data_IF_376926200798
#
_entry.id   IF_376926200798
#
_cell.length_a   1.000
_cell.length_b   1.000
_cell.length_c   1.000
_cell.angle_alpha   90.00
_cell.angle_beta   90.00
_cell.angle_gamma   90.00
#
_symmetry.space_group_name_H-M   'P 1'
#
loop_
_entity.id
_entity.type
_entity.pdbx_description
1 polymer ?
#
# COMPACT_ATOMS: atom_id res chain seq x y z
N UNK A 1 13.38 10.92 -10.24
CA UNK A 1 12.92 9.88 -10.12
C UNK A 1 11.47 9.72 -10.11
N UNK A 2 10.63 8.99 -10.13
CA UNK A 2 9.86 8.94 -10.67
C UNK A 2 8.82 8.29 -9.58
N UNK A 3 7.41 9.56 -9.77
CA UNK A 3 7.12 9.41 -8.57
C UNK A 3 5.82 8.94 -8.86
N UNK A 4 5.48 7.71 -9.89
CA UNK A 4 4.28 7.54 -10.37
C UNK A 4 3.78 6.48 -9.39
N UNK A 5 4.13 6.04 -8.55
CA UNK A 5 3.38 5.25 -8.03
C UNK A 5 2.27 5.61 -6.75
N UNK A 6 2.23 6.94 -6.67
CA UNK A 6 1.68 7.86 -6.24
C UNK A 6 0.20 8.32 -6.84
N UNK A 7 0.23 7.83 -8.16
CA UNK A 7 -0.86 8.26 -8.92
C UNK A 7 -2.48 7.32 -8.50
N UNK A 8 -3.50 8.29 -8.91
CA UNK A 8 -4.78 7.67 -8.46
C UNK A 8 -5.22 8.11 -10.07
N UNK A 9 -6.62 6.98 -10.08
CA UNK A 9 -7.56 7.51 -11.18
C UNK A 9 -8.97 7.03 -10.67
N UNK A 10 -9.72 8.11 -11.48
CA UNK A 10 -11.41 8.06 -11.05
C UNK A 10 -11.91 6.32 -11.94
N UNK A 11 -12.63 5.44 -11.58
CA UNK A 11 -13.15 4.95 -12.17
C UNK A 11 -14.99 5.51 -12.51
N UNK A 12 -14.84 5.36 -14.01
CA UNK A 12 -16.35 6.43 -14.03
C UNK A 12 -17.58 5.94 -13.35
N UNK A 13 -18.46 6.35 -12.93
CA UNK A 13 -19.57 6.06 -11.85
C UNK A 13 -19.34 5.15 -10.79
N UNK A 14 -18.41 4.83 -10.75
CA UNK A 14 -17.81 3.76 -9.54
C UNK A 14 -17.64 4.71 -8.30
N UNK A 15 -17.36 4.00 -6.97
CA UNK A 15 -16.78 4.61 -5.84
C UNK A 15 -15.19 3.95 -5.74
N UNK A 16 -14.79 3.56 -7.02
CA UNK A 16 -13.34 2.69 -7.05
C UNK A 16 -12.34 3.84 -7.65
N UNK A 17 -10.59 3.35 -7.11
CA UNK A 17 -9.88 4.35 -7.67
C UNK A 17 -8.65 3.40 -7.67
N UNK A 18 -8.34 3.25 -9.17
CA UNK A 18 -7.15 2.70 -9.24
C UNK A 18 -5.56 3.45 -8.78
N UNK A 19 -5.02 2.51 -7.92
CA UNK A 19 -3.86 3.26 -7.78
C UNK A 19 -2.40 2.20 -7.61
N UNK A 20 -1.49 3.18 -8.25
CA UNK A 20 -0.39 1.83 -8.21
C UNK A 20 0.40 2.02 -6.72
N UNK A 21 0.47 0.75 -6.30
CA UNK A 21 1.44 0.17 -5.10
C UNK A 21 2.56 0.06 -5.26
N UNK A 22 3.81 0.37 -3.95
CA UNK A 22 4.92 -0.14 -4.37
C UNK A 22 4.83 -1.07 -3.49
N UNK A 23 5.49 -1.79 -3.17
CA UNK A 23 5.58 -3.31 -2.36
C UNK A 23 7.30 -3.65 -2.15
N UNK A 24 7.35 -3.88 -1.34
CA UNK A 24 9.22 -4.32 -0.97
C UNK A 24 8.84 -6.18 -0.18
N UNK A 25 9.95 -6.36 -1.13
CA UNK A 25 10.31 -8.08 -0.61
C UNK A 25 12.02 -8.15 0.01
N UNK A 26 11.62 -8.71 1.20
CA UNK A 26 13.24 -9.53 1.62
C UNK A 26 12.78 -10.57 2.29
N UNK A 27 13.74 -11.05 2.66
CA UNK A 27 14.06 -12.38 3.26
C UNK A 27 14.70 -12.26 4.98
N UNK A 28 14.15 -12.74 5.54
CA UNK A 28 14.85 -12.97 7.00
C UNK A 28 14.53 -13.87 7.92
N UNK A 29 15.46 -14.86 8.48
CA UNK A 29 15.62 -16.42 8.72
C UNK A 29 14.73 -17.39 8.22
N UNK A 30 15.18 -17.31 6.75
CA UNK A 30 14.18 -18.38 6.09
C UNK A 30 12.73 -17.60 5.50
N UNK A 31 11.71 -16.77 6.20
CA UNK A 31 11.01 -16.33 5.49
C UNK A 31 11.14 -15.37 4.88
N UNK A 32 10.43 -15.01 3.97
CA UNK A 32 10.30 -13.99 2.92
C UNK A 32 8.74 -13.32 3.56
N UNK A 33 8.99 -11.76 3.26
CA UNK A 33 8.17 -10.84 3.47
C UNK A 33 7.63 -9.69 2.51
N UNK A 34 6.59 -9.24 2.52
CA UNK A 34 5.90 -8.59 0.92
C UNK A 34 5.52 -7.31 1.95
N UNK A 35 5.92 -6.05 1.89
CA UNK A 35 5.47 -5.13 2.44
C UNK A 35 5.19 -3.54 1.70
N UNK A 36 3.56 -3.25 1.80
CA UNK A 36 3.53 -1.81 0.95
C UNK A 36 3.41 -0.52 2.38
N UNK A 37 4.89 0.02 2.24
CA UNK A 37 4.58 1.18 3.42
C UNK A 37 3.04 2.05 3.27
N UNK A 38 2.86 2.60 1.92
CA UNK A 38 1.86 3.19 1.97
C UNK A 38 0.29 2.58 2.32
N UNK A 39 0.21 1.95 2.77
CA UNK A 39 -0.85 1.13 3.67
C UNK A 39 -0.72 0.34 4.78
N UNK A 40 0.93 0.18 5.17
CA UNK A 40 1.47 -0.26 6.40
C UNK A 40 1.19 -1.96 6.50
N UNK A 41 0.61 -2.69 5.56
CA UNK A 41 0.51 -3.78 5.09
C UNK A 41 1.45 -4.58 5.31
N UNK A 42 1.75 -6.06 5.74
CA UNK A 42 2.99 -6.82 5.56
C UNK A 42 2.12 -8.73 5.04
N UNK A 43 2.70 -8.91 4.35
CA UNK A 43 2.33 -10.04 4.24
C UNK A 43 3.79 -10.87 4.33
N UNK A 44 3.37 -12.42 4.44
CA UNK A 44 4.65 -12.99 4.88
C UNK A 44 4.56 -14.96 4.02
N UNK A 45 5.72 -15.47 4.21
CA UNK A 45 5.09 -16.69 3.99
C UNK A 45 6.53 -17.21 3.41
N UNK A 46 7.21 -18.62 3.55
CA UNK A 46 8.21 -19.65 3.41
C UNK A 46 8.70 -19.16 2.24
N UNK A 47 8.26 -18.81 1.02
CA UNK A 47 8.40 -18.81 -0.42
C UNK A 47 8.21 -17.48 -0.42
N UNK A 48 8.62 -16.73 -1.87
CA UNK A 48 8.31 -15.38 -2.42
C UNK A 48 6.89 -15.55 -2.85
N UNK A 49 6.49 -16.79 -3.33
CA UNK A 49 5.04 -16.66 -3.82
C UNK A 49 3.71 -16.62 -2.35
N UNK A 50 3.84 -17.35 -1.63
CA UNK A 50 3.49 -17.47 -0.65
C UNK A 50 3.56 -15.96 0.25
N UNK A 51 4.58 -15.41 0.24
CA UNK A 51 4.66 -13.78 0.58
C UNK A 51 3.40 -13.62 0.08
N UNK A 52 3.65 -13.45 -1.50
CA UNK A 52 2.98 -12.79 -2.16
C UNK A 52 1.82 -12.77 -1.95
N UNK A 53 0.94 -13.99 -2.18
CA UNK A 53 -0.38 -14.55 -1.78
C UNK A 53 -1.08 -13.82 -0.19
N UNK A 54 -0.33 -14.19 0.40
CA UNK A 54 -0.41 -13.79 1.85
C UNK A 54 -0.67 -11.94 2.12
N UNK A 55 0.34 -11.72 1.02
CA UNK A 55 0.02 -9.69 1.23
C UNK A 55 -1.08 -9.65 0.13
N UNK A 56 -1.90 -10.21 -0.37
CA UNK A 56 -2.69 -10.05 -1.22
C UNK A 56 -4.46 -10.30 -0.64
N UNK A 57 -3.87 -11.65 0.05
CA UNK A 57 -4.85 -11.56 1.20
C UNK A 57 -5.06 -10.72 2.34
N UNK A 58 -4.70 -9.69 3.01
CA UNK A 58 -4.36 -8.63 4.17
C UNK A 58 -4.82 -7.31 3.42
N UNK A 59 -4.03 -7.42 1.59
CA UNK A 59 -4.70 -6.24 1.07
C UNK A 59 -6.33 -6.32 0.99
N UNK A 60 -6.51 -7.36 0.49
CA UNK A 60 -8.27 -7.70 -0.11
C UNK A 60 -8.24 -7.33 1.53
N UNK A 61 -8.26 -7.86 2.56
CA UNK A 61 -9.28 -7.64 3.56
C UNK A 61 -9.13 -5.93 4.22
N UNK A 62 -7.96 -5.58 3.85
CA UNK A 62 -7.96 -4.15 4.08
C UNK A 62 -8.57 -3.44 3.70
N UNK A 63 -9.29 -3.82 2.36
CA UNK A 63 -10.18 -3.00 0.98
C UNK A 63 -11.39 -3.40 2.00
N UNK A 64 -12.09 -4.54 2.38
CA UNK A 64 -12.74 -4.85 2.46
C UNK A 64 -13.58 -4.37 3.91
N UNK A 65 -12.44 -4.24 4.46
CA UNK A 65 -13.43 -4.30 5.63
C UNK A 65 -13.53 -2.32 5.92
N UNK A 66 -11.99 -1.39 5.18
CA UNK A 66 -12.55 -0.32 5.37
C UNK A 66 -14.10 0.01 4.52
N UNK A 67 -14.27 -0.41 3.10
CA UNK A 67 -15.45 -0.40 2.75
C UNK A 67 -16.65 -0.44 3.37
N UNK A 68 -16.85 -1.31 4.28
CA UNK A 68 -18.06 -2.10 5.29
C UNK A 68 -18.21 -0.87 6.18
N UNK A 69 -16.94 -0.55 6.78
CA UNK A 69 -16.78 0.45 8.17
C UNK A 69 -17.08 1.78 7.22
N UNK A 70 -16.71 2.03 5.91
CA UNK A 70 -17.12 3.08 5.39
C UNK A 70 -15.77 4.12 6.20
N UNK A 71 -14.52 3.73 6.29
CA UNK A 71 -13.28 4.70 6.86
C UNK A 71 -12.05 4.33 6.20
N UNK A 72 -12.51 4.10 4.52
CA UNK A 72 -11.31 4.19 3.33
C UNK A 72 -10.42 5.67 3.90
N UNK A 73 -11.20 7.04 3.67
CA UNK A 73 -10.77 7.97 3.87
C UNK A 73 -10.16 8.12 5.06
N UNK A 74 -10.77 8.07 5.96
CA UNK A 74 -9.90 8.06 7.40
C UNK A 74 -8.53 7.32 7.65
N UNK A 75 -8.71 6.31 7.39
CA UNK A 75 -7.38 5.41 7.03
C UNK A 75 -6.07 5.81 6.66
N UNK A 76 -7.06 5.98 5.15
CA UNK A 76 -5.94 6.94 4.44
C UNK A 76 -5.30 8.06 4.37
N UNK A 77 -5.94 8.98 5.06
CA UNK A 77 -5.64 10.35 5.96
C UNK A 77 -4.48 9.85 7.22
N UNK A 78 -4.76 8.91 7.84
CA UNK A 78 -4.08 8.36 8.96
C UNK A 78 -2.63 7.83 8.50
N UNK A 79 -3.10 7.49 7.08
CA UNK A 79 -1.69 6.70 6.83
C UNK A 79 -0.78 7.92 6.17
N UNK A 80 -1.08 8.59 5.80
CA UNK A 80 -0.25 10.37 5.35
C UNK A 80 -0.79 10.30 3.78
N UNK A 81 -2.02 9.65 3.23
CA UNK A 81 -2.30 9.57 1.58
C UNK A 81 -2.94 11.48 1.87
N UNK A 82 -2.85 11.88 0.81
CA UNK A 82 -3.88 13.37 0.67
C UNK A 82 -4.83 13.06 -0.03
N UNK A 83 -6.55 13.18 0.50
CA UNK A 83 -7.52 12.61 0.61
C UNK A 83 -8.25 14.02 0.09
N UNK A 84 -8.78 13.78 -1.10
CA UNK A 84 -10.57 14.50 -1.38
C UNK A 84 -11.65 14.15 -0.82
N UNK A 85 -12.76 14.12 -0.53
CA UNK A 85 -13.56 13.15 -0.34
C UNK A 85 -14.78 13.53 -1.17
N UNK A 86 -14.60 15.04 -0.91
CA UNK A 86 -16.02 15.48 -2.55
C UNK A 86 -15.64 15.16 -4.04
N UNK A 87 -14.23 15.05 -4.44
CA UNK A 87 -13.79 14.70 -6.00
C UNK A 87 -13.58 12.86 -5.43
N UNK A 88 -13.22 12.47 -4.86
CA UNK A 88 -13.54 10.92 -4.61
C UNK A 88 -11.69 10.70 -5.38
N UNK A 89 -10.70 11.82 -4.20
CA UNK A 89 -9.56 11.68 -4.84
C UNK A 89 -8.81 11.08 -3.37
N UNK A 90 -7.22 10.52 -4.41
CA UNK A 90 -6.77 9.91 -3.64
C UNK A 90 -5.15 10.18 -3.85
N UNK A 91 -4.03 9.72 -3.20
CA UNK A 91 -2.81 10.01 -3.71
C UNK A 91 -2.00 9.74 -2.79
N UNK A 92 -1.34 8.50 -3.07
CA UNK A 92 -0.58 8.33 -1.17
C UNK A 92 0.83 9.12 -1.15
N UNK A 93 1.38 8.96 -0.17
CA UNK A 93 2.96 9.84 0.39
C UNK A 93 3.51 9.12 -0.69
N UNK A 94 4.73 10.09 -0.91
CA UNK A 94 5.76 9.50 -2.13
C UNK A 94 6.91 9.02 -1.12
N UNK A 95 8.00 8.65 -2.13
CA UNK A 95 8.64 7.39 -1.38
C UNK A 95 9.75 8.15 -0.34
N UNK A 96 9.95 9.48 -0.23
CA UNK A 96 10.74 10.04 -0.12
C UNK A 96 10.18 10.73 1.64
N UNK A 97 8.99 10.82 1.77
CA UNK A 97 8.04 11.52 2.37
C UNK A 97 8.19 9.86 3.54
N UNK A 98 7.58 8.65 2.79
CA UNK A 98 7.31 7.40 3.45
C UNK A 98 8.94 7.08 4.19
N UNK A 99 10.14 7.42 3.78
CA UNK A 99 11.58 7.07 4.25
C UNK A 99 11.38 7.86 5.46
N UNK A 100 11.31 9.31 5.58
CA UNK A 100 11.66 10.40 6.46
C UNK A 100 10.63 10.30 7.69
N UNK A 101 9.12 9.34 7.49
CA UNK A 101 7.96 9.59 8.17
C UNK A 101 7.91 8.32 8.97
N UNK A 102 8.18 7.42 8.52
CA UNK A 102 7.97 5.50 8.69
C UNK A 102 9.04 5.25 9.30
N UNK A 103 9.12 5.14 10.35
CA UNK A 103 10.19 4.35 11.07
C UNK A 103 10.32 3.07 10.64
N UNK A 104 9.61 2.15 10.20
CA UNK A 104 9.46 1.16 10.28
C UNK A 104 10.12 0.64 8.92
N UNK A 105 9.83 1.68 8.01
CA UNK A 105 9.73 1.58 6.18
C UNK A 105 11.88 2.03 6.07
N UNK A 106 11.92 3.30 7.31
CA UNK A 106 13.22 3.70 7.16
C UNK A 106 14.23 2.32 7.66
N UNK A 107 14.00 1.78 8.44
CA UNK A 107 14.65 0.65 9.20
C UNK A 107 15.32 -0.54 8.13
N UNK A 108 13.77 -0.61 7.43
CA UNK A 108 13.73 -1.72 6.35
C UNK A 108 14.91 -1.41 5.09
N UNK A 109 14.75 -0.07 5.09
CA UNK A 109 15.27 0.20 3.41
C UNK A 109 16.94 0.09 4.01
N UNK A 110 16.92 0.52 5.18
CA UNK A 110 18.77 0.63 5.53
C UNK A 110 19.39 -0.74 5.78
N UNK A 111 18.37 -1.59 6.37
CA UNK A 111 19.30 -2.59 7.05
C UNK A 111 18.50 -4.03 5.85
N UNK A 112 17.86 -4.32 5.13
CA UNK A 112 17.44 -5.06 4.28
C UNK A 112 17.54 -5.12 2.81
N UNK A 113 18.00 -5.96 2.33
CA UNK A 113 18.06 -6.01 0.88
C UNK A 113 16.66 -6.33 -0.16
N UNK A 114 16.18 -4.98 -0.25
CA UNK A 114 14.81 -4.63 -0.70
C UNK A 114 14.82 -5.29 -2.33
N UNK A 115 13.78 -5.69 -2.56
CA UNK A 115 13.05 -6.15 -3.98
C UNK A 115 11.77 -4.99 -4.00
N UNK A 116 12.04 -4.23 -5.04
CA UNK A 116 10.89 -3.28 -5.05
C UNK A 116 9.70 -3.89 -6.01
N UNK A 117 8.91 -3.82 -6.26
CA UNK A 117 7.84 -4.43 -6.79
C UNK A 117 6.84 -3.26 -6.89
N UNK A 118 5.64 -3.40 -7.92
CA UNK A 118 4.70 -2.26 -8.13
C UNK A 118 3.42 -3.04 -8.44
N UNK A 119 2.03 -2.79 -7.59
CA UNK A 119 0.72 -3.71 -8.40
C UNK A 119 -0.39 -2.21 -8.58
N UNK A 120 -1.19 -2.72 -9.65
CA UNK A 120 -2.30 -1.98 -9.30
C UNK A 120 -3.05 -2.29 -8.73
N UNK A 121 -3.69 -1.21 -7.73
CA UNK A 121 -4.71 -1.51 -7.03
C UNK A 121 -6.15 -1.03 -7.10
N UNK A 122 -7.16 -1.52 -6.84
CA UNK A 122 -8.69 -0.62 -7.03
C UNK A 122 -9.02 -0.76 -5.54
N UNK A 123 -9.34 0.28 -5.14
CA UNK A 123 -9.86 0.90 -3.81
C UNK A 123 -11.16 1.01 -3.85
N UNK A 124 -11.65 0.69 -2.97
CA UNK A 124 -13.46 1.21 -2.28
C UNK A 124 -13.40 2.21 -1.73
N UNK A 125 -13.61 3.59 -2.78
CA UNK A 125 -13.86 4.66 -1.79
C UNK A 125 -15.43 5.01 -1.06
N UNK A 126 -16.32 4.23 -1.26
CA UNK A 126 -17.31 4.68 -0.79
C UNK A 126 -18.36 3.66 -0.39
#
# INVERSE_FOLDING_TARGET
>A
MDKKQATAKYSNGSNKVEITLSTFLWEEDSIFYVYAPALDLTGYGISKEEARESFETVLHEFIVYTHNKKTIFTELENLGWAVNKKKKRVVSPDFEDMLSENEHFNYLYKSKDLIRDSSNVNLQLA
#
